data_IF_483940542238
#
_entry.id   IF_483940542238
#
_cell.length_a   1.000
_cell.length_b   1.000
_cell.length_c   1.000
_cell.angle_alpha   90.00
_cell.angle_beta   90.00
_cell.angle_gamma   90.00
#
_symmetry.space_group_name_H-M   'P 1'
#
loop_
_entity.id
_entity.type
_entity.pdbx_description
1 polymer ?
#
# COMPACT_ATOMS: atom_id res chain seq x y z
N UNK A 1 -12.67 13.20 11.19
CA UNK A 1 -11.64 13.51 9.91
C UNK A 1 -12.68 12.91 8.49
N UNK A 2 -13.26 14.70 8.24
CA UNK A 2 -14.37 13.95 6.76
C UNK A 2 -13.03 13.44 5.61
N UNK A 3 -13.75 12.14 5.17
CA UNK A 3 -13.30 11.68 4.33
C UNK A 3 -13.08 12.49 3.20
N UNK A 4 -12.45 13.55 2.29
CA UNK A 4 -12.34 13.88 1.06
C UNK A 4 -12.07 12.83 0.27
N UNK A 5 -13.13 12.86 -0.76
CA UNK A 5 -13.13 12.16 -1.95
C UNK A 5 -11.98 10.71 -2.27
N UNK A 6 -10.72 12.06 -2.31
CA UNK A 6 -9.43 10.96 -2.52
C UNK A 6 -8.47 9.99 -1.87
N UNK A 7 -9.26 10.21 -0.51
CA UNK A 7 -8.97 9.25 0.75
C UNK A 7 -10.29 7.79 0.38
N UNK A 8 -11.39 8.62 0.34
CA UNK A 8 -12.37 6.92 0.03
C UNK A 8 -11.65 6.05 -1.01
N UNK A 9 -11.47 7.20 -2.34
CA UNK A 9 -11.00 6.07 -2.98
C UNK A 9 -9.47 4.93 -3.23
N UNK A 10 -8.63 5.58 -1.97
CA UNK A 10 -7.58 4.79 -2.04
C UNK A 10 -7.88 4.09 -0.60
N UNK A 11 -9.03 3.75 0.46
CA UNK A 11 -9.27 3.03 1.35
C UNK A 11 -10.56 1.83 0.50
N UNK A 12 -11.15 2.04 -0.27
CA UNK A 12 -11.55 1.18 -0.97
C UNK A 12 -11.08 0.25 -2.02
N UNK A 13 -9.80 0.54 -2.55
CA UNK A 13 -8.94 -0.49 -2.65
C UNK A 13 -8.33 -1.52 -2.47
N UNK A 14 -8.53 -1.58 -0.54
CA UNK A 14 -8.30 -2.68 0.44
C UNK A 14 -9.31 -2.70 0.64
N UNK A 15 -9.94 -4.30 0.14
CA UNK A 15 -11.02 -4.70 0.64
C UNK A 15 -11.69 -4.39 2.20
N UNK A 16 -12.68 -3.54 2.47
CA UNK A 16 -13.29 -3.65 3.46
C UNK A 16 -14.63 -4.83 3.05
N UNK A 17 -15.27 -5.38 3.54
CA UNK A 17 -16.41 -6.83 3.73
C UNK A 17 -17.85 -6.26 3.26
N UNK A 18 -17.71 -4.48 3.00
CA UNK A 18 -18.94 -3.92 3.01
C UNK A 18 -19.22 -3.08 1.12
N UNK A 19 -20.26 -3.86 0.87
CA UNK A 19 -20.34 -3.37 -0.48
C UNK A 19 -20.50 -1.66 -0.95
N UNK A 20 -20.91 -0.94 0.23
CA UNK A 20 -21.59 0.73 -0.46
C UNK A 20 -20.88 1.86 0.98
N UNK A 21 -19.65 1.37 0.96
CA UNK A 21 -18.76 2.85 1.48
C UNK A 21 -19.22 3.51 0.10
N UNK A 22 -20.81 4.32 -0.04
CA UNK A 22 -21.32 5.42 -0.93
C UNK A 22 -19.74 6.61 -0.62
N UNK A 23 -19.32 7.27 -1.66
CA UNK A 23 -18.55 8.20 -1.56
C UNK A 23 -19.51 9.92 -1.44
N UNK A 24 -20.28 9.52 0.11
CA UNK A 24 -21.03 10.22 0.47
C UNK A 24 -20.02 11.29 1.05
N UNK A 25 -20.01 12.92 0.89
CA UNK A 25 -19.28 13.54 1.33
C UNK A 25 -19.23 14.25 2.72
N UNK A 26 -20.35 13.28 3.77
CA UNK A 26 -20.50 13.05 5.01
C UNK A 26 -19.89 11.99 6.05
N UNK A 27 -19.12 11.17 5.35
CA UNK A 27 -18.43 9.93 5.88
C UNK A 27 -17.43 10.60 6.63
N UNK A 28 -17.64 10.70 8.17
CA UNK A 28 -16.38 11.09 9.24
C UNK A 28 -15.87 9.83 9.51
N UNK A 29 -14.46 9.73 9.46
CA UNK A 29 -13.92 8.52 10.61
C UNK A 29 -13.31 9.30 12.01
N UNK A 30 -13.73 8.76 12.74
CA UNK A 30 -13.05 9.21 14.27
C UNK A 30 -12.17 8.31 15.15
N UNK A 31 -11.18 8.35 15.71
CA UNK A 31 -10.75 7.34 16.31
C UNK A 31 -10.60 8.17 18.03
N UNK A 32 -11.42 7.80 19.47
CA UNK A 32 -11.60 7.77 20.12
C UNK A 32 -10.25 7.73 21.27
N UNK A 33 -10.69 7.91 22.64
CA UNK A 33 -9.61 7.72 23.63
C UNK A 33 -8.77 6.04 22.86
N UNK A 34 -7.50 5.85 23.32
CA UNK A 34 -7.18 5.15 23.75
C UNK A 34 -7.37 3.56 21.87
N UNK A 35 -7.32 4.81 20.87
CA UNK A 35 -7.41 3.94 19.65
C UNK A 35 -8.67 3.23 19.15
N UNK A 36 -9.75 4.25 19.70
CA UNK A 36 -11.01 3.28 19.26
C UNK A 36 -11.56 4.10 18.06
N UNK A 37 -11.32 3.04 17.16
CA UNK A 37 -12.16 3.52 15.66
C UNK A 37 -13.41 3.47 15.30
N UNK A 38 -13.80 4.74 15.04
CA UNK A 38 -15.32 4.66 14.38
C UNK A 38 -15.75 5.44 13.15
N UNK A 39 -16.77 5.68 13.01
CA UNK A 39 -17.44 6.09 11.84
C UNK A 39 -18.65 6.45 11.78
N UNK A 40 -19.27 7.68 11.84
CA UNK A 40 -20.87 7.95 11.14
C UNK A 40 -20.80 9.12 9.96
N UNK A 41 -22.08 8.96 9.02
CA UNK A 41 -22.66 9.28 7.91
C UNK A 41 -23.69 10.72 8.28
N UNK A 42 -23.61 10.87 9.90
CA UNK A 42 -24.51 12.18 10.25
C UNK A 42 -23.52 12.82 11.49
N UNK A 43 -23.72 13.93 11.06
CA UNK A 43 -22.84 15.05 11.98
C UNK A 43 -24.45 15.31 13.15
N UNK A 44 -25.34 14.44 13.49
CA UNK A 44 -26.49 14.80 13.64
C UNK A 44 -26.15 15.00 15.70
N UNK A 45 -25.76 15.60 16.27
CA UNK A 45 -25.83 16.79 17.14
C UNK A 45 -25.90 16.02 18.64
N UNK A 46 -24.94 14.89 18.59
CA UNK A 46 -25.13 14.15 20.06
C UNK A 46 -23.64 13.96 20.55
N UNK A 47 -23.01 14.55 19.59
CA UNK A 47 -21.59 14.58 19.84
C UNK A 47 -20.89 15.94 20.97
N UNK A 48 -22.05 17.02 21.15
CA UNK A 48 -21.46 18.21 21.35
C UNK A 48 -20.72 18.57 22.36
N UNK A 49 -19.80 17.33 23.15
CA UNK A 49 -19.09 17.19 23.89
C UNK A 49 -17.69 16.68 24.17
N UNK A 50 -17.27 16.48 23.12
CA UNK A 50 -16.48 15.63 22.78
C UNK A 50 -15.31 16.24 21.90
N UNK A 51 -13.54 16.30 22.05
CA UNK A 51 -13.37 17.32 21.41
C UNK A 51 -12.25 16.34 20.51
N UNK A 52 -13.25 16.60 19.40
CA UNK A 52 -12.70 16.01 18.06
C UNK A 52 -11.88 16.79 17.26
N UNK A 53 -10.65 16.17 17.06
CA UNK A 53 -9.83 17.10 15.99
C UNK A 53 -9.76 16.46 14.78
N UNK A 54 -9.68 17.35 13.75
CA UNK A 54 -9.54 16.96 12.27
C UNK A 54 -8.30 16.79 12.31
N UNK A 55 -7.81 15.42 11.88
CA UNK A 55 -6.52 15.35 11.02
C UNK A 55 -6.56 14.75 9.35
N UNK A 56 -4.98 15.34 9.24
CA UNK A 56 -4.84 14.76 7.66
C UNK A 56 -4.46 13.81 7.71
N UNK A 57 -4.50 12.74 6.85
CA UNK A 57 -4.16 11.39 6.47
C UNK A 57 -2.36 10.99 6.96
N UNK A 58 -1.37 12.07 6.49
CA UNK A 58 -0.08 12.28 7.11
C UNK A 58 -0.20 12.25 8.38
N UNK A 59 -0.82 13.25 9.20
CA UNK A 59 -1.05 13.22 10.21
C UNK A 59 -1.75 12.20 11.34
N UNK A 60 -2.91 11.26 10.79
CA UNK A 60 -3.02 10.16 10.92
C UNK A 60 -2.18 9.17 10.93
N UNK A 61 -1.15 8.81 9.55
CA UNK A 61 -0.16 7.88 9.66
C UNK A 61 1.13 8.22 10.77
N UNK A 62 1.38 9.30 11.19
CA UNK A 62 2.24 9.63 12.05
C UNK A 62 1.97 9.34 13.59
N UNK A 63 0.82 8.66 13.62
CA UNK A 63 -0.09 8.54 14.71
C UNK A 63 0.41 6.86 15.06
N UNK A 64 0.05 6.44 14.05
CA UNK A 64 0.13 4.88 13.69
C UNK A 64 1.42 4.39 13.85
N UNK A 65 2.84 5.18 13.47
CA UNK A 65 4.04 4.80 13.40
C UNK A 65 4.23 5.26 15.26
N UNK A 66 4.38 6.53 15.53
CA UNK A 66 3.97 6.05 17.00
C UNK A 66 3.49 5.72 17.78
N UNK A 67 2.82 4.94 17.76
CA UNK A 67 1.91 3.66 18.55
C UNK A 67 2.32 2.61 18.12
N UNK A 68 3.08 1.91 16.55
CA UNK A 68 3.70 0.83 16.46
C UNK A 68 4.92 0.88 17.35
N UNK A 69 5.12 1.93 17.61
CA UNK A 69 6.88 1.77 18.36
C UNK A 69 8.06 1.14 18.10
N UNK A 70 8.27 1.38 16.68
CA UNK A 70 8.96 0.24 15.57
C UNK A 70 10.15 1.50 15.07
N UNK A 71 11.65 0.91 15.28
CA UNK A 71 12.68 1.75 14.97
C UNK A 71 13.08 1.22 13.49
N UNK A 72 11.91 0.72 12.95
CA UNK A 72 12.43 0.13 11.46
C UNK A 72 11.52 1.50 11.17
N UNK A 73 10.69 2.33 11.46
CA UNK A 73 9.94 3.21 11.09
C UNK A 73 10.35 4.59 11.48
N UNK A 74 12.08 4.53 10.96
CA UNK A 74 12.56 5.64 11.07
C UNK A 74 12.84 6.66 10.23
N UNK A 75 12.64 7.62 9.85
CA UNK A 75 12.70 8.52 8.55
C UNK A 75 13.95 8.90 8.20
N UNK A 76 14.74 9.39 9.48
CA UNK A 76 15.85 9.93 9.02
C UNK A 76 16.69 9.28 10.01
N UNK A 77 18.25 9.85 10.09
CA UNK A 77 19.16 10.02 11.08
C UNK A 77 20.34 11.37 11.03
N UNK A 78 20.37 11.49 12.60
CA UNK A 78 21.29 12.29 12.35
C UNK A 78 22.84 11.97 12.16
N UNK A 79 23.65 13.16 12.96
CA UNK A 79 25.30 13.20 12.56
C UNK A 79 26.06 11.56 13.23
N UNK A 80 24.88 11.64 14.70
CA UNK A 80 25.62 10.79 15.10
C UNK A 80 25.02 9.43 14.67
N UNK A 81 24.26 9.18 13.99
CA UNK A 81 23.58 7.80 13.14
C UNK A 81 22.30 7.29 14.21
N UNK A 82 21.63 8.22 15.34
CA UNK A 82 21.13 8.27 15.79
C UNK A 82 19.50 7.64 15.07
N UNK A 83 18.41 7.15 15.09
CA UNK A 83 17.23 6.64 14.32
C UNK A 83 16.12 7.75 14.49
N UNK A 84 16.13 8.81 13.91
CA UNK A 84 14.71 9.67 13.81
C UNK A 84 13.94 9.36 13.15
N UNK A 85 12.55 10.11 13.85
CA UNK A 85 11.02 10.04 12.93
C UNK A 85 10.49 11.34 13.23
N UNK A 86 10.83 11.83 11.59
CA UNK A 86 10.35 12.82 11.29
C UNK A 86 8.86 12.70 11.23
N UNK A 87 7.89 13.39 12.15
CA UNK A 87 6.26 13.67 11.32
C UNK A 87 6.33 14.64 10.38
N UNK A 88 5.05 14.55 9.88
CA UNK A 88 4.29 15.31 8.87
C UNK A 88 4.01 16.79 9.18
N UNK A 89 4.48 16.93 10.22
CA UNK A 89 3.73 18.12 10.85
C UNK A 89 5.66 18.89 11.81
N UNK A 90 6.43 18.14 11.28
CA UNK A 90 8.09 18.31 11.24
C UNK A 90 8.46 17.95 12.82
N UNK A 91 7.88 17.62 13.64
CA UNK A 91 8.04 17.18 14.63
C UNK A 91 8.98 15.88 15.00
N UNK A 92 9.95 16.56 15.84
CA UNK A 92 11.13 15.35 15.77
C UNK A 92 11.01 14.47 17.05
N UNK A 93 10.96 13.14 16.73
CA UNK A 93 10.99 11.90 17.77
C UNK A 93 12.52 10.97 17.77
N UNK A 94 13.01 10.90 18.65
CA UNK A 94 14.27 10.24 18.50
C UNK A 94 14.31 8.53 19.44
N UNK A 95 14.95 7.59 18.79
CA UNK A 95 14.60 5.99 19.30
C UNK A 95 15.71 5.72 20.24
N UNK A 96 14.91 5.91 21.64
CA UNK A 96 15.59 5.17 22.61
C UNK A 96 14.95 3.86 23.39
N UNK A 97 14.45 3.21 22.63
CA UNK A 97 13.64 1.96 23.02
C UNK A 97 12.62 1.97 22.81
N UNK A 98 12.05 3.14 22.47
CA UNK A 98 10.60 3.80 22.22
C UNK A 98 10.56 5.31 21.29
N UNK A 99 9.97 5.69 20.85
CA UNK A 99 10.03 6.98 19.99
C UNK A 99 9.71 7.86 21.43
N UNK A 100 10.48 9.04 21.63
CA UNK A 100 10.47 10.35 22.63
C UNK A 100 10.25 11.62 21.57
N UNK A 101 9.90 11.82 22.58
CA UNK A 101 9.66 13.50 21.72
C UNK A 101 10.67 13.87 22.12
N UNK A 102 11.28 14.86 20.94
CA UNK A 102 12.82 15.42 21.69
C UNK A 102 12.58 17.04 21.88
N UNK A 103 13.65 17.03 23.01
CA UNK A 103 13.71 18.54 23.33
C UNK A 103 14.16 19.52 22.11
N UNK A 104 14.80 19.19 21.49
CA UNK A 104 15.26 20.17 20.33
C UNK A 104 14.34 21.31 19.23
N UNK A 105 12.69 20.33 19.51
CA UNK A 105 11.80 20.64 19.03
C UNK A 105 11.36 22.25 19.36
N UNK A 106 11.78 22.50 20.86
CA UNK A 106 11.94 24.35 20.78
C UNK A 106 13.04 24.77 21.45
N UNK A 107 13.92 24.43 20.54
CA UNK A 107 14.84 24.86 20.32
C UNK A 107 15.05 26.20 19.23
N UNK A 108 15.77 27.10 19.16
CA UNK A 108 16.42 27.37 18.71
C UNK A 108 16.94 27.85 16.94
N UNK A 109 17.90 26.58 17.56
CA UNK A 109 18.39 25.98 15.88
C UNK A 109 17.58 24.57 15.50
N UNK A 110 16.42 24.31 15.82
CA UNK A 110 15.04 23.64 15.50
C UNK A 110 15.39 23.60 13.43
N UNK A 111 14.96 24.30 12.89
CA UNK A 111 15.26 24.52 11.22
C UNK A 111 16.09 24.23 10.75
N UNK A 112 17.32 24.90 12.10
CA UNK A 112 18.79 24.44 11.20
C UNK A 112 18.83 22.79 11.15
N UNK A 113 18.76 22.72 12.86
CA UNK A 113 18.97 21.20 12.24
C UNK A 113 18.23 20.58 11.60
N UNK A 114 16.83 20.60 11.69
CA UNK A 114 16.44 20.06 10.34
C UNK A 114 17.25 20.10 9.04
N UNK A 115 17.40 21.17 8.46
CA UNK A 115 17.89 21.11 7.37
C UNK A 115 19.61 20.95 7.14
N UNK A 116 19.90 20.74 8.07
CA UNK A 116 21.54 20.42 8.12
C UNK A 116 21.97 19.67 8.79
N UNK A 117 21.62 18.55 9.89
CA UNK A 117 21.57 17.56 10.79
C UNK A 117 20.56 16.35 10.86
N UNK A 118 19.82 16.04 9.54
CA UNK A 118 19.26 15.21 9.45
C UNK A 118 19.45 14.82 8.14
N UNK A 119 20.07 13.26 7.66
CA UNK A 119 19.82 12.68 6.51
C UNK A 119 18.67 11.94 6.19
N UNK A 120 18.24 11.88 5.15
CA UNK A 120 16.99 11.06 4.80
C UNK A 120 17.44 9.26 5.05
N UNK A 121 16.82 8.50 5.35
CA UNK A 121 16.92 6.97 5.70
C UNK A 121 16.30 7.16 3.93
N UNK A 122 16.62 6.68 2.97
CA UNK A 122 16.38 5.92 1.60
C UNK A 122 15.44 4.41 2.41
N UNK A 123 14.67 4.52 1.83
CA UNK A 123 13.73 3.48 2.06
C UNK A 123 13.36 3.02 0.85
N UNK A 124 13.70 1.71 0.45
CA UNK A 124 13.55 1.32 -0.54
C UNK A 124 11.93 1.08 -1.38
N UNK A 125 12.69 2.12 -2.23
CA UNK A 125 11.42 1.79 -3.05
C UNK A 125 10.83 1.01 -3.46
N UNK A 126 9.48 0.21 -3.32
CA UNK A 126 9.19 -0.55 -3.95
C UNK A 126 9.85 -0.52 -5.44
N UNK A 127 10.29 -2.22 -5.62
CA UNK A 127 11.00 -2.46 -7.02
C UNK A 127 9.75 -2.46 -8.03
N UNK A 128 8.81 -2.47 -8.16
CA UNK A 128 7.83 -2.24 -9.05
C UNK A 128 7.68 -0.43 -9.55
N UNK A 129 8.11 0.71 -8.61
CA UNK A 129 8.14 1.68 -8.70
C UNK A 129 9.73 2.50 -9.42
N UNK A 130 9.63 2.80 -10.23
CA UNK A 130 10.71 3.49 -11.31
C UNK A 130 10.95 4.57 -10.53
N UNK A 131 12.31 5.66 -10.22
CA UNK A 131 12.05 7.03 -9.47
C UNK A 131 11.42 7.51 -11.15
N UNK A 132 11.43 8.84 -10.43
CA UNK A 132 10.13 10.08 -11.74
C UNK A 132 11.12 10.28 -12.64
N UNK A 133 13.07 10.22 -12.89
CA UNK A 133 14.30 10.66 -13.99
C UNK A 133 14.16 9.28 -14.80
N UNK A 134 13.79 8.06 -14.11
CA UNK A 134 13.53 6.96 -14.43
C UNK A 134 12.59 6.55 -15.77
N UNK A 135 11.42 7.29 -15.11
CA UNK A 135 10.14 7.40 -16.04
C UNK A 135 10.18 8.55 -17.04
N UNK A 136 11.06 9.76 -17.00
CA UNK A 136 10.99 10.55 -18.02
C UNK A 136 11.98 10.02 -19.21
N UNK A 137 13.10 9.45 -18.88
CA UNK A 137 13.95 8.92 -19.25
C UNK A 137 13.60 8.05 -20.67
N UNK A 138 12.48 6.38 -20.05
CA UNK A 138 11.91 6.12 -20.79
C UNK A 138 10.76 6.15 -21.13
N UNK A 139 10.00 7.60 -21.39
CA UNK A 139 8.80 7.82 -22.05
C UNK A 139 8.90 7.59 -23.25
N UNK A 140 9.50 7.54 -24.16
CA UNK A 140 9.53 7.06 -25.30
C UNK A 140 9.67 5.60 -25.67
N UNK A 141 10.14 4.66 -24.66
CA UNK A 141 10.32 3.41 -24.73
C UNK A 141 9.14 2.75 -24.60
N UNK A 142 8.32 3.17 -23.67
CA UNK A 142 6.74 2.38 -23.37
C UNK A 142 5.82 3.45 -23.45
N UNK A 143 4.61 2.64 -23.85
CA UNK A 143 3.13 3.11 -24.15
C UNK A 143 2.69 4.04 -22.85
N UNK A 144 2.72 5.10 -23.11
CA UNK A 144 2.10 5.93 -22.05
C UNK A 144 0.93 6.40 -22.12
N UNK A 145 -0.36 6.14 -20.72
CA UNK A 145 -1.30 6.58 -21.05
C UNK A 145 -1.40 7.36 -20.06
N UNK A 146 -2.92 8.32 -20.12
CA UNK A 146 -3.15 9.44 -19.37
C UNK A 146 -4.56 9.15 -18.97
N UNK A 147 -4.84 9.97 -17.77
CA UNK A 147 -6.10 10.10 -17.31
C UNK A 147 -6.34 11.60 -17.09
N UNK A 148 -8.09 11.74 -17.39
CA UNK A 148 -8.04 13.39 -16.81
C UNK A 148 -8.85 13.10 -15.30
N UNK A 149 -9.28 14.21 -14.48
CA UNK A 149 -9.93 13.68 -13.24
C UNK A 149 -11.49 14.64 -14.05
N UNK A 150 -11.88 15.23 -14.89
CA UNK A 150 -12.71 15.63 -15.31
C UNK A 150 -13.38 14.67 -16.25
N UNK A 151 -12.38 13.93 -16.70
CA UNK A 151 -13.05 12.72 -17.43
C UNK A 151 -14.36 12.00 -17.26
N UNK A 152 -15.41 11.50 -17.27
CA UNK A 152 -16.87 11.07 -17.00
C UNK A 152 -16.39 9.64 -16.62
N UNK A 153 -16.02 8.83 -16.94
CA UNK A 153 -15.52 7.74 -17.54
C UNK A 153 -14.10 7.24 -16.74
N UNK A 154 -13.27 7.84 -16.15
CA UNK A 154 -12.59 7.36 -15.07
C UNK A 154 -11.02 6.57 -15.78
N UNK A 155 -11.29 6.94 -17.64
CA UNK A 155 -11.08 5.70 -18.19
C UNK A 155 -9.25 6.24 -18.27
N UNK A 156 -8.32 5.22 -18.14
CA UNK A 156 -6.92 5.11 -19.27
C UNK A 156 -7.24 5.56 -20.72
N UNK A 157 -6.87 6.47 -20.49
CA UNK A 157 -6.16 6.66 -22.59
C UNK A 157 -4.90 6.51 -23.09
N UNK A 158 -4.62 5.57 -24.14
CA UNK A 158 -3.30 5.81 -24.62
C UNK A 158 -2.70 6.83 -25.32
N UNK A 159 -1.52 7.45 -25.12
CA UNK A 159 -1.32 8.11 -25.64
C UNK A 159 -0.86 7.64 -27.38
N UNK A 160 -1.58 8.10 -28.41
CA UNK A 160 -0.71 8.12 -29.48
C UNK A 160 0.11 8.52 -30.31
N UNK A 161 1.30 8.96 -31.25
CA UNK A 161 2.09 9.07 -31.49
C UNK A 161 1.82 10.45 -31.84
N UNK A 162 0.52 11.02 -32.47
CA UNK A 162 -0.36 11.84 -33.03
C UNK A 162 -0.59 12.77 -32.01
N UNK A 163 -0.26 12.46 -30.79
CA UNK A 163 -1.05 13.29 -30.30
C UNK A 163 0.15 14.16 -28.97
N UNK A 164 1.51 13.06 -28.89
CA UNK A 164 2.63 13.77 -27.72
C UNK A 164 2.89 15.31 -28.02
N UNK A 165 2.53 15.67 -29.28
CA UNK A 165 2.84 17.25 -29.36
C UNK A 165 1.60 18.02 -28.78
N UNK A 166 0.17 17.48 -28.42
CA UNK A 166 -0.67 18.22 -27.86
C UNK A 166 -0.48 17.86 -26.32
N UNK A 167 0.26 17.35 -25.28
CA UNK A 167 0.46 17.41 -24.38
C UNK A 167 1.85 18.16 -23.75
N UNK A 168 2.07 18.84 -24.03
CA UNK A 168 3.06 20.02 -23.30
C UNK A 168 3.51 19.35 -22.20
N UNK A 169 5.32 19.63 -21.72
CA UNK A 169 5.64 18.75 -21.06
C UNK A 169 5.52 19.72 -20.29
N UNK A 170 5.33 20.79 -20.20
CA UNK A 170 4.40 21.73 -18.94
C UNK A 170 3.40 21.10 -18.03
N UNK A 171 2.69 19.77 -18.56
CA UNK A 171 1.46 18.97 -17.96
C UNK A 171 2.41 18.53 -16.64
N UNK A 172 3.32 18.01 -16.87
CA UNK A 172 4.15 17.20 -16.02
C UNK A 172 4.92 18.12 -15.31
N UNK A 173 4.87 18.82 -14.90
CA UNK A 173 5.78 20.09 -14.37
C UNK A 173 4.56 21.04 -13.69
N UNK A 174 3.40 21.08 -13.84
CA UNK A 174 2.69 21.78 -13.53
C UNK A 174 1.49 21.19 -11.92
N UNK A 175 2.40 21.75 -10.81
CA UNK A 175 1.39 20.64 -9.79
C UNK A 175 -0.11 20.43 -9.68
N UNK A 176 -0.58 21.80 -10.18
CA UNK A 176 -2.50 21.82 -10.31
C UNK A 176 -2.93 21.02 -11.24
N UNK A 177 -1.65 20.41 -12.19
CA UNK A 177 -2.42 19.38 -13.34
C UNK A 177 -3.62 18.31 -13.05
N UNK A 178 -4.53 18.78 -13.67
CA UNK A 178 -5.68 17.25 -13.39
C UNK A 178 -5.11 16.20 -13.93
N UNK A 179 -3.91 16.32 -14.64
CA UNK A 179 -3.59 14.90 -15.85
C UNK A 179 -3.05 13.85 -14.62
N UNK A 180 -3.16 12.82 -14.62
CA UNK A 180 -2.50 11.85 -14.14
C UNK A 180 -1.72 10.97 -15.38
N UNK A 181 -0.54 10.68 -15.34
CA UNK A 181 0.29 9.78 -16.29
C UNK A 181 0.54 7.97 -15.49
N UNK A 182 0.80 7.22 -16.01
CA UNK A 182 1.11 6.10 -16.18
C UNK A 182 1.90 5.34 -17.61
N UNK A 183 2.22 3.91 -17.33
CA UNK A 183 2.91 3.40 -18.23
C UNK A 183 1.86 2.75 -18.71
N UNK A 184 1.65 2.09 -19.56
CA UNK A 184 0.28 0.84 -19.65
C UNK A 184 0.68 -0.44 -18.76
N UNK A 185 0.18 -0.51 -18.17
CA UNK A 185 0.45 -1.84 -17.30
C UNK A 185 1.10 -3.11 -18.23
N UNK A 186 2.44 -3.61 -18.30
CA UNK A 186 2.98 -4.56 -18.92
C UNK A 186 2.53 -5.97 -18.49
N UNK A 187 1.80 -6.43 -19.44
CA UNK A 187 1.81 -8.58 -19.41
C UNK A 187 3.27 -8.81 -19.39
N UNK A 188 3.91 -8.85 -17.83
CA UNK A 188 5.00 -9.88 -17.82
C UNK A 188 4.76 -11.08 -18.07
N UNK A 189 5.48 -12.22 -18.96
CA UNK A 189 5.30 -13.33 -19.25
C UNK A 189 6.15 -14.23 -18.16
N UNK A 190 5.31 -14.73 -17.39
CA UNK A 190 6.56 -15.59 -16.50
C UNK A 190 5.82 -17.26 -16.74
N UNK A 191 7.26 -17.37 -16.80
CA UNK A 191 7.44 -19.03 -17.02
C UNK A 191 7.68 -19.53 -15.93
N UNK A 192 6.37 -20.58 -15.87
CA UNK A 192 6.36 -21.59 -14.41
C UNK A 192 6.68 -22.89 -14.50
N UNK A 193 8.30 -23.47 -14.13
CA UNK A 193 7.86 -24.89 -14.05
C UNK A 193 6.72 -25.47 -12.64
N UNK A 194 5.89 -25.33 -12.72
CA UNK A 194 5.15 -26.14 -11.89
C UNK A 194 4.69 -27.44 -12.10
N UNK A 195 4.63 -28.44 -10.81
CA UNK A 195 4.45 -29.77 -10.65
C UNK A 195 2.97 -29.68 -11.22
N UNK A 196 2.45 -30.87 -12.27
CA UNK A 196 1.34 -30.63 -12.30
C UNK A 196 0.07 -31.44 -11.36
N UNK A 197 -0.81 -30.51 -11.23
CA UNK A 197 -1.88 -30.55 -9.94
C UNK A 197 -2.53 -32.35 -10.69
N UNK A 198 -3.31 -32.77 -9.82
CA UNK A 198 -3.58 -34.21 -9.72
C UNK A 198 -5.20 -34.63 -9.48
N UNK A 199 -5.87 -35.30 -10.15
CA UNK A 199 -7.45 -35.55 -9.63
C UNK A 199 -7.40 -36.76 -8.75
N UNK A 200 -7.50 -36.96 -7.52
CA UNK A 200 -7.45 -38.26 -6.48
C UNK A 200 -8.75 -38.96 -7.13
N UNK A 201 -8.57 -40.26 -7.27
CA UNK A 201 -9.90 -41.03 -7.72
C UNK A 201 -10.37 -42.00 -6.86
N UNK A 202 -9.45 -41.75 -5.05
CA UNK A 202 -9.76 -42.39 -3.96
C UNK A 202 -9.72 -41.51 -3.36
N UNK A 203 -10.07 -41.95 -1.58
CA UNK A 203 -9.98 -41.13 -0.68
C UNK A 203 -8.56 -41.61 -0.19
N UNK A 204 -7.93 -40.05 -0.08
CA UNK A 204 -6.54 -40.33 0.26
C UNK A 204 -6.00 -39.17 1.18
N UNK A 205 -4.33 -39.30 1.45
CA UNK A 205 -4.21 -37.83 1.98
C UNK A 205 -3.48 -37.56 1.01
N UNK A 206 -3.69 -36.00 0.81
CA UNK A 206 -2.93 -34.94 -0.07
C UNK A 206 -2.79 -33.42 0.05
N UNK A 207 -1.74 -32.71 -0.81
CA UNK A 207 -1.04 -31.93 -0.07
C UNK A 207 -2.05 -30.64 -0.87
N UNK A 208 -2.49 -29.47 -0.66
CA UNK A 208 -3.12 -28.24 -0.70
C UNK A 208 -2.68 -26.77 -0.48
N UNK A 209 -2.86 -25.84 -1.26
CA UNK A 209 -2.36 -24.57 -0.59
C UNK A 209 -3.61 -24.10 0.57
N UNK A 210 -3.09 -23.49 0.98
CA UNK A 210 -3.63 -22.85 2.48
C UNK A 210 -3.08 -21.51 3.32
N UNK A 211 -3.78 -20.43 2.70
CA UNK A 211 -3.23 -19.19 3.39
C UNK A 211 -3.77 -18.79 4.58
N UNK A 212 -4.14 -19.62 5.36
CA UNK A 212 -4.34 -19.67 6.67
C UNK A 212 -2.58 -20.46 7.37
N UNK A 213 -2.07 -20.70 7.09
CA UNK A 213 -0.55 -21.46 7.46
C UNK A 213 0.30 -20.84 6.95
N UNK A 214 1.38 -21.00 7.88
CA UNK A 214 2.71 -19.88 7.54
C UNK A 214 3.75 -20.69 6.57
N UNK A 215 3.23 -22.26 6.29
CA UNK A 215 4.22 -22.67 5.66
C UNK A 215 3.58 -22.53 4.07
N UNK A 216 2.32 -21.97 3.76
CA UNK A 216 1.23 -21.61 2.69
C UNK A 216 0.74 -23.14 2.14
N UNK A 217 0.83 -24.11 2.62
CA UNK A 217 -0.31 -25.27 2.66
C UNK A 217 -0.42 -26.35 4.03
N UNK A 218 -1.32 -27.35 3.63
CA UNK A 218 -1.16 -28.56 4.21
C UNK A 218 -1.90 -29.88 3.68
N UNK A 219 -1.45 -30.89 4.94
CA UNK A 219 -2.13 -32.13 4.27
C UNK A 219 -3.74 -31.94 4.54
N UNK A 220 -4.13 -32.89 3.99
CA UNK A 220 -5.72 -32.86 3.76
C UNK A 220 -6.52 -34.03 3.84
N UNK A 221 -7.36 -34.45 3.93
CA UNK A 221 -7.43 -35.84 3.52
C UNK A 221 -8.79 -35.35 2.41
N UNK A 222 -9.04 -36.03 1.61
CA UNK A 222 -9.29 -35.84 0.16
C UNK A 222 -10.48 -36.81 0.64
N UNK A 223 -11.53 -36.63 0.52
CA UNK A 223 -12.88 -37.62 0.07
C UNK A 223 -13.46 -37.26 -0.59
N UNK A 224 -13.26 -38.71 -2.08
CA UNK A 224 -13.91 -38.56 -3.39
C UNK A 224 -15.05 -38.25 -3.61
N UNK A 225 -15.80 -38.13 -2.68
CA UNK A 225 -17.31 -38.08 -2.44
C UNK A 225 -17.71 -37.16 -1.94
N UNK A 226 -17.31 -36.58 -1.28
CA UNK A 226 -17.55 -34.86 -0.05
C UNK A 226 -16.75 -33.88 -0.96
N UNK A 227 -15.73 -33.80 -1.25
CA UNK A 227 -14.34 -32.90 -2.01
C UNK A 227 -14.00 -33.21 -3.49
N UNK A 228 -15.28 -33.84 -4.30
CA UNK A 228 -14.72 -33.67 -5.73
C UNK A 228 -16.19 -32.73 -6.26
N UNK A 229 -15.84 -31.75 -6.69
CA UNK A 229 -15.95 -30.47 -6.86
C UNK A 229 -15.65 -29.15 -6.38
N UNK A 230 -14.88 -29.28 -5.46
CA UNK A 230 -14.20 -28.37 -4.25
C UNK A 230 -13.41 -27.57 -5.00
N UNK A 231 -13.33 -25.96 -4.47
CA UNK A 231 -12.49 -25.01 -5.86
C UNK A 231 -10.71 -25.36 -5.48
N UNK A 232 -10.38 -25.89 -5.07
CA UNK A 232 -8.72 -26.23 -4.96
C UNK A 232 -8.22 -25.50 -6.32
N UNK A 233 -7.13 -24.56 -5.87
CA UNK A 233 -6.03 -24.08 -6.70
C UNK A 233 -5.98 -25.36 -7.49
N UNK A 234 -5.60 -26.35 -6.86
CA UNK A 234 -4.62 -27.47 -7.06
C UNK A 234 -4.41 -28.47 -6.00
N UNK A 235 -4.43 -30.07 -6.67
CA UNK A 235 -4.02 -30.93 -5.38
C UNK A 235 -2.79 -31.75 -5.81
N UNK A 236 -1.91 -31.17 -5.00
CA UNK A 236 -0.41 -32.92 -5.02
C UNK A 236 -0.68 -33.81 -3.83
N UNK A 237 0.15 -34.98 -4.62
CA UNK A 237 0.50 -36.04 -3.87
C UNK A 237 1.50 -35.96 -2.71
N UNK A 238 2.82 -35.32 -2.98
CA UNK A 238 4.02 -35.23 -2.22
C UNK A 238 3.94 -33.73 -1.59
N UNK A 239 4.27 -33.57 -0.39
CA UNK A 239 5.19 -32.22 0.33
C UNK A 239 5.87 -31.93 -0.56
N UNK A 240 7.11 -32.52 -1.56
CA UNK A 240 7.83 -31.82 -2.08
C UNK A 240 7.24 -31.24 -3.14
N UNK A 241 6.37 -31.53 -4.02
CA UNK A 241 5.72 -30.84 -4.92
C UNK A 241 4.88 -29.31 -4.82
N UNK A 242 4.42 -29.81 -3.25
CA UNK A 242 3.78 -28.35 -3.00
C UNK A 242 4.53 -27.42 -2.65
N UNK A 243 5.65 -28.38 -1.55
CA UNK A 243 6.72 -26.71 -1.44
C UNK A 243 7.31 -26.35 -2.38
N UNK A 244 7.97 -27.21 -4.02
CA UNK A 244 8.20 -26.17 -4.75
C UNK A 244 7.23 -25.07 -5.79
N UNK A 245 5.80 -25.50 -5.54
CA UNK A 245 4.98 -24.51 -5.64
C UNK A 245 4.94 -23.22 -5.22
N UNK A 246 5.17 -23.23 -3.53
CA UNK A 246 4.75 -22.69 -2.83
C UNK A 246 6.03 -21.47 -2.71
N UNK A 247 7.32 -21.95 -3.16
CA UNK A 247 8.84 -21.63 -3.28
C UNK A 247 8.74 -20.50 -4.55
N UNK A 248 8.02 -21.13 -5.65
CA UNK A 248 7.47 -19.87 -7.10
C UNK A 248 6.84 -19.19 -6.78
N UNK A 249 5.40 -19.58 -6.31
CA UNK A 249 4.72 -18.36 -5.47
C UNK A 249 5.30 -17.14 -4.70
N UNK A 250 6.39 -17.87 -3.74
CA UNK A 250 6.71 -16.68 -2.96
C UNK A 250 7.77 -15.84 -3.81
N UNK A 251 8.13 -16.45 -4.91
CA UNK A 251 9.35 -15.45 -5.63
C UNK A 251 8.34 -14.10 -6.19
N UNK A 252 7.71 -14.75 -6.96
CA UNK A 252 6.76 -14.33 -7.44
C UNK A 252 6.27 -12.36 -7.27
N UNK A 253 5.50 -13.11 -5.50
CA UNK A 253 5.42 -11.87 -4.52
C UNK A 253 6.45 -11.54 -4.25
N UNK A 254 7.80 -11.78 -3.58
CA UNK A 254 8.81 -11.23 -3.45
C UNK A 254 9.91 -10.44 -3.87
N UNK A 255 9.32 -10.65 -5.48
CA UNK A 255 10.26 -9.91 -6.70
C UNK A 255 9.10 -8.75 -6.75
N UNK A 256 8.21 -8.16 -6.39
CA UNK A 256 7.12 -7.41 -6.68
C UNK A 256 6.91 -6.69 -5.11
N UNK A 257 7.99 -6.10 -4.40
CA UNK A 257 7.42 -5.68 -3.38
C UNK A 257 8.96 -4.70 -2.43
#
# INVERSE_FOLDING_TARGET
>A
MRINQILCEQISGKSFPYPNISCDPDLWIFIGPEGAFGWSLDLDHSWSGLDLKELTLPQLQDLVVLKRNDVKDATHRDKQQNSIYLTSDKVIYYWHGEWCKSAINKSNDYENYIANSLTPITQPQDPALISGDVALANVHKCTVQYLHDDEPYGRWTTITDNLWSQYHLGMFLDPDTKFKFRFKPQTIKLELELPKPFEPEEDCHVYILDDGKTDGYRRYSYEVHGDKGNTFIGIWRTEDEIKQVVEQLRKIRGTNS
#
